data_IF_460181646652
#
_entry.id   IF_460181646652
#
_cell.length_a   1.000
_cell.length_b   1.000
_cell.length_c   1.000
_cell.angle_alpha   90.00
_cell.angle_beta   90.00
_cell.angle_gamma   90.00
#
_symmetry.space_group_name_H-M   'P 1'
#
loop_
_entity.id
_entity.type
_entity.pdbx_description
1 polymer ?
#
# COMPACT_ATOMS: atom_id res chain seq x y z
N UNK A 1 -12.83 -6.30 11.78
CA UNK A 1 -12.73 -5.22 11.59
C UNK A 1 -11.55 -4.43 10.96
N UNK A 2 -11.57 -4.34 9.40
CA UNK A 2 -10.80 -4.40 8.47
C UNK A 2 -11.36 -3.43 7.38
N UNK A 3 -10.49 -2.51 7.27
CA UNK A 3 -11.08 -1.84 6.05
C UNK A 3 -10.41 0.25 6.90
N UNK A 4 -9.47 0.44 6.36
CA UNK A 4 -8.44 1.58 6.74
C UNK A 4 -7.59 1.48 5.60
N UNK A 5 -7.86 1.06 4.42
CA UNK A 5 -7.13 0.54 3.54
C UNK A 5 -7.76 1.48 2.19
N UNK A 6 -8.81 1.76 2.28
CA UNK A 6 -9.69 2.29 1.05
C UNK A 6 -8.70 3.37 0.16
N UNK A 7 -8.10 4.68 1.29
CA UNK A 7 -7.30 5.65 0.51
C UNK A 7 -5.95 5.01 -0.30
N UNK A 8 -5.56 3.82 -0.02
CA UNK A 8 -4.23 3.42 0.07
C UNK A 8 -3.94 3.21 -1.87
N UNK A 9 -4.79 2.35 -2.39
CA UNK A 9 -4.90 2.11 -3.98
C UNK A 9 -4.49 3.56 -4.86
N UNK A 10 -5.84 4.27 -4.24
CA UNK A 10 -6.07 5.80 -5.14
C UNK A 10 -4.93 6.26 -5.20
N UNK A 11 -4.12 6.99 -3.46
CA UNK A 11 -2.77 7.63 -3.40
C UNK A 11 -1.81 6.79 -4.02
N UNK A 12 -1.91 5.09 -4.31
CA UNK A 12 -0.67 4.66 -5.21
C UNK A 12 -1.11 4.73 -6.84
N UNK A 13 -2.50 4.87 -7.31
CA UNK A 13 -2.36 5.04 -8.84
C UNK A 13 -2.25 6.14 -9.20
N UNK A 14 -2.28 7.60 -8.21
CA UNK A 14 -2.32 8.80 -8.94
C UNK A 14 -0.91 9.44 -8.33
N UNK A 15 0.03 9.10 -7.70
CA UNK A 15 0.61 9.45 -6.91
C UNK A 15 0.68 10.33 -6.06
N UNK A 16 -0.38 11.00 -5.42
CA UNK A 16 -0.85 11.94 -4.10
C UNK A 16 -0.04 11.43 -3.26
N UNK A 17 -0.25 11.89 -1.75
CA UNK A 17 0.25 11.76 -0.87
C UNK A 17 -0.12 10.44 -0.04
N UNK A 18 0.71 9.32 -0.03
CA UNK A 18 0.80 8.66 0.79
C UNK A 18 0.47 8.24 2.81
N UNK A 19 0.94 9.64 3.10
CA UNK A 19 1.24 9.48 4.38
C UNK A 19 -0.25 9.70 4.84
N UNK A 20 -1.33 10.11 4.20
CA UNK A 20 -2.67 10.41 5.14
C UNK A 20 -3.22 8.73 4.79
N UNK A 21 -3.25 8.31 4.26
CA UNK A 21 -4.15 6.30 4.23
C UNK A 21 -2.82 5.85 5.14
N UNK A 22 -1.69 5.80 4.85
CA UNK A 22 -1.23 5.29 6.10
C UNK A 22 -1.17 5.63 7.18
N UNK A 23 -1.74 6.79 7.68
CA UNK A 23 -2.03 6.92 8.68
C UNK A 23 -3.30 6.15 9.20
N UNK A 24 -4.02 6.53 9.01
CA UNK A 24 -5.25 5.90 9.05
C UNK A 24 -5.34 4.48 8.60
N UNK A 25 -4.24 3.94 7.97
CA UNK A 25 -3.88 2.32 8.14
C UNK A 25 -3.84 1.77 9.40
N UNK A 26 -3.07 2.94 9.99
CA UNK A 26 -2.34 2.54 11.43
C UNK A 26 -2.48 2.61 12.47
N UNK A 27 -3.57 3.93 12.70
CA UNK A 27 -4.58 3.66 13.34
C UNK A 27 -5.66 3.10 13.31
N UNK A 28 -6.12 2.29 12.82
CA UNK A 28 -6.89 0.83 12.24
C UNK A 28 -6.24 -0.29 12.86
N UNK A 29 -4.89 -0.08 13.27
CA UNK A 29 -4.15 -1.36 13.65
C UNK A 29 -3.91 -2.48 12.72
N UNK A 30 -3.75 -1.72 11.36
CA UNK A 30 -3.76 -2.70 10.24
C UNK A 30 -2.27 -2.66 10.31
N UNK A 31 -1.80 -4.40 9.73
CA UNK A 31 -0.10 -4.81 10.02
C UNK A 31 0.50 -3.96 8.51
N UNK A 32 2.11 -3.88 8.53
CA UNK A 32 2.77 -4.14 7.68
C UNK A 32 2.14 -4.80 6.82
N UNK A 33 2.09 -6.41 6.72
CA UNK A 33 1.34 -6.96 6.16
C UNK A 33 0.21 -7.03 4.99
N UNK A 34 -0.45 -6.62 5.93
CA UNK A 34 -1.96 -5.88 5.05
C UNK A 34 -1.50 -4.84 4.15
N UNK A 35 -1.11 -3.30 4.70
CA UNK A 35 -0.77 -2.36 3.96
C UNK A 35 0.22 -2.60 2.56
N UNK A 36 1.58 -3.70 2.60
CA UNK A 36 2.15 -4.01 1.69
C UNK A 36 1.46 -5.24 0.58
N UNK A 37 0.16 -5.73 1.05
CA UNK A 37 -0.47 -6.46 0.00
C UNK A 37 -1.35 -5.24 -0.50
N UNK A 38 -1.82 -4.35 -0.07
CA UNK A 38 -2.39 -3.69 -0.98
C UNK A 38 -2.05 -2.88 -2.14
N UNK A 39 -0.60 -2.49 -1.20
CA UNK A 39 0.34 -2.30 -2.60
C UNK A 39 1.11 -2.72 -3.62
N UNK A 40 0.88 -4.24 -3.66
CA UNK A 40 1.51 -5.48 -4.36
C UNK A 40 0.47 -5.51 -5.09
N UNK A 41 -1.07 -5.57 -4.99
CA UNK A 41 -1.67 -5.59 -5.70
C UNK A 41 -1.96 -3.91 -6.77
N UNK A 42 -1.93 -3.37 -6.43
CA UNK A 42 -2.15 -1.98 -7.09
C UNK A 42 -0.64 -2.09 -8.48
N UNK A 43 0.45 -2.33 -7.15
CA UNK A 43 1.79 -1.33 -8.36
C UNK A 43 2.69 -2.67 -8.38
N UNK A 44 2.65 -4.02 -8.16
CA UNK A 44 3.05 -5.38 -8.38
C UNK A 44 4.61 -5.46 -7.41
N UNK A 45 4.99 -6.28 -8.07
CA UNK A 45 6.53 -6.82 -6.85
C UNK A 45 7.48 -6.37 -7.52
N UNK A 46 8.73 -5.63 -7.37
CA UNK A 46 9.90 -5.19 -8.52
C UNK A 46 10.54 -6.94 -8.09
N UNK A 47 11.08 -7.63 -9.33
CA UNK A 47 11.88 -8.58 -9.44
C UNK A 47 13.37 -8.22 -10.05
N UNK A 48 14.11 -8.05 -9.35
CA UNK A 48 15.63 -8.21 -10.41
C UNK A 48 15.67 -8.41 -11.48
N UNK A 49 16.25 -7.98 -12.54
CA UNK A 49 16.80 -9.11 -13.79
C UNK A 49 17.89 -9.56 -13.83
N UNK A 50 17.77 -11.04 -14.46
CA UNK A 50 18.63 -11.96 -14.59
C UNK A 50 19.81 -11.05 -15.36
N UNK A 51 20.37 -11.16 -14.32
CA UNK A 51 22.39 -10.76 -14.69
C UNK A 51 22.41 -9.78 -16.06
N UNK A 52 22.87 -8.45 -15.82
CA UNK A 52 23.89 -7.58 -16.46
C UNK A 52 24.91 -8.39 -16.85
#
# INVERSE_FOLDING_TARGET
>A
MGAALDGTPAAARDGSNMIAPMLDAVRAEATLGEICGVLRDERGTYTEPPGS
#
